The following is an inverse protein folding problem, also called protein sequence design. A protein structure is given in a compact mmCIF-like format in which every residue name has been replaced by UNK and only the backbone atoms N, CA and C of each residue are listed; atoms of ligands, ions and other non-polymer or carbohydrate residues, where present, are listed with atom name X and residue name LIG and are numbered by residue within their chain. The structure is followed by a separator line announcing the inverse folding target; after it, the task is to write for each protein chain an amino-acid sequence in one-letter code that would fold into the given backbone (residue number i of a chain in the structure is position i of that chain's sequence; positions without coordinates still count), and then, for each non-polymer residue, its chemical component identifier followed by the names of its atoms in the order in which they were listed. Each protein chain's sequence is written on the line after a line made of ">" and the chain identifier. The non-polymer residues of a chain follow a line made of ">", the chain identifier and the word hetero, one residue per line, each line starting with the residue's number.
data_IF_349526390415
#
_entry.id   IF_349526390415
#
_cell.length_a   1.000
_cell.length_b   1.000
_cell.length_c   1.000
_cell.angle_alpha   90.00
_cell.angle_beta   90.00
_cell.angle_gamma   90.00
#
_symmetry.space_group_name_H-M   'P 1'
#
loop_
_entity.id
_entity.type
_entity.pdbx_description
1 polymer ?
#
# COMPACT_ATOMS: atom_id res chain seq x y z
N UNK A 1 20.03 -7.57 -19.66
CA UNK A 1 19.96 -5.88 -19.26
C UNK A 1 18.16 -5.46 -19.56
N UNK A 2 17.84 -6.21 -20.51
CA UNK A 2 16.34 -6.63 -20.55
C UNK A 2 15.64 -7.47 -19.41
N UNK A 3 16.04 -8.67 -19.21
CA UNK A 3 16.12 -9.44 -17.74
C UNK A 3 15.97 -8.84 -16.82
N UNK A 4 15.66 -7.83 -16.42
CA UNK A 4 15.60 -6.85 -15.21
C UNK A 4 14.53 -6.59 -14.82
N UNK A 5 14.13 -5.74 -16.12
CA UNK A 5 12.95 -5.39 -16.92
C UNK A 5 10.99 -5.87 -16.19
N UNK A 6 11.88 -6.93 -16.73
CA UNK A 6 10.34 -8.31 -17.11
C UNK A 6 10.45 -8.88 -15.68
N UNK A 7 11.30 -9.09 -14.41
CA UNK A 7 11.05 -9.81 -13.73
C UNK A 7 10.74 -9.01 -12.59
N UNK A 8 10.53 -7.79 -12.69
CA UNK A 8 9.62 -6.69 -11.45
C UNK A 8 8.44 -5.72 -11.60
N UNK A 9 8.43 -5.85 -12.85
CA UNK A 9 7.10 -4.67 -13.14
C UNK A 9 6.06 -5.09 -13.39
N UNK A 10 5.46 -6.20 -12.81
CA UNK A 10 3.76 -6.82 -12.57
C UNK A 10 3.80 -6.12 -11.24
N UNK A 11 4.42 -6.61 -10.31
CA UNK A 11 4.10 -6.72 -9.32
C UNK A 11 4.59 -5.10 -8.69
N UNK A 12 5.33 -4.34 -8.97
CA UNK A 12 5.52 -2.78 -8.84
C UNK A 12 4.31 -2.10 -9.31
N UNK A 13 3.81 -2.30 -10.70
CA UNK A 13 2.83 -1.73 -11.21
C UNK A 13 1.42 -2.01 -10.34
N UNK A 14 0.92 -3.22 -9.91
CA UNK A 14 0.31 -3.57 -9.17
C UNK A 14 -0.13 -2.85 -7.50
N UNK A 15 1.06 -2.89 -7.07
CA UNK A 15 1.43 -1.94 -5.98
C UNK A 15 1.44 -0.78 -5.71
N UNK A 16 1.51 0.01 -7.00
CA UNK A 16 1.45 1.49 -7.08
C UNK A 16 -0.21 1.61 -7.64
N UNK A 17 -1.09 0.73 -8.90
CA UNK A 17 -2.01 0.36 -8.52
C UNK A 17 -3.19 0.91 -7.65
N UNK A 18 -2.55 -0.46 -6.84
CA UNK A 18 -3.53 -0.63 -5.79
C UNK A 18 -3.14 0.75 -4.70
N UNK A 19 -1.85 1.19 -4.09
CA UNK A 19 -1.88 2.49 -3.91
C UNK A 19 -2.64 3.38 -4.13
N UNK A 20 -2.50 3.88 -5.60
CA UNK A 20 -3.68 4.86 -5.85
C UNK A 20 -4.98 4.40 -5.97
N UNK A 21 -5.46 3.95 -6.21
CA UNK A 21 -6.79 2.79 -5.69
C UNK A 21 -7.34 3.31 -4.15
N UNK A 22 -6.34 2.68 -3.13
CA UNK A 22 -6.55 3.01 -2.11
C UNK A 22 -6.61 3.94 -1.67
N UNK A 23 -5.85 5.50 -2.08
CA UNK A 23 -5.89 6.88 -1.31
C UNK A 23 -6.77 7.15 -2.40
N UNK A 24 -7.54 7.03 -3.44
CA UNK A 24 -8.17 7.20 -3.98
C UNK A 24 -9.80 7.40 -3.33
N UNK A 25 -10.02 5.95 -2.66
CA UNK A 25 -10.93 5.40 -2.01
C UNK A 25 -10.85 5.71 -0.82
N UNK A 26 -9.96 6.08 0.08
CA UNK A 26 -9.90 7.03 1.19
C UNK A 26 -10.66 8.51 1.19
N UNK A 27 -10.21 9.14 0.04
CA UNK A 27 -10.57 10.47 -0.46
C UNK A 27 -12.00 10.90 -0.20
N UNK A 28 -12.41 9.55 -1.09
CA UNK A 28 -14.14 9.00 -1.04
C UNK A 28 -14.61 9.01 0.42
N UNK A 29 -14.27 8.63 1.37
CA UNK A 29 -14.52 8.49 2.55
C UNK A 29 -14.84 7.43 2.61
N UNK A 30 -14.48 6.32 1.94
CA UNK A 30 -14.60 4.77 1.95
C UNK A 30 -13.72 3.77 3.24
N UNK A 31 -13.88 3.74 3.76
CA UNK A 31 -13.10 2.35 4.70
C UNK A 31 -12.30 1.33 4.11
N UNK A 32 -12.98 0.91 3.02
CA UNK A 32 -12.18 -0.10 2.21
C UNK A 32 -11.11 0.15 1.65
N UNK A 33 -10.93 1.63 1.95
CA UNK A 33 -9.59 2.26 0.82
C UNK A 33 -8.50 1.76 1.92
N UNK A 34 -8.61 1.90 3.51
CA UNK A 34 -7.10 1.31 4.06
C UNK A 34 -7.25 -0.12 3.70
N UNK A 35 -7.82 -0.84 3.36
CA UNK A 35 -7.33 -2.69 3.04
C UNK A 35 -6.46 -2.43 1.59
N UNK A 36 -7.22 -1.59 0.77
CA UNK A 36 -6.39 -1.67 -0.67
C UNK A 36 -5.29 -1.23 -0.31
N UNK A 37 -4.86 0.11 0.47
CA UNK A 37 -3.61 0.66 0.77
C UNK A 37 -2.71 -0.42 1.29
N UNK A 38 -3.40 -1.00 2.39
CA UNK A 38 -2.85 -2.29 3.47
C UNK A 38 -1.67 -3.35 2.22
N UNK A 39 -3.13 -3.54 1.51
CA UNK A 39 -2.58 -4.69 0.19
C UNK A 39 -1.40 -4.42 -1.06
N UNK A 40 -1.34 -3.24 -0.93
CA UNK A 40 -0.27 -1.73 -2.18
C UNK A 40 0.94 -1.73 -0.99
N UNK A 41 0.87 -1.88 0.44
CA UNK A 41 2.14 -1.55 0.75
C UNK A 41 2.70 -2.96 1.19
N UNK A 42 1.87 -4.31 1.54
CA UNK A 42 2.47 -5.68 1.50
C UNK A 42 3.10 -6.11 0.17
N UNK A 43 2.70 -5.28 -0.82
CA UNK A 43 3.31 -6.15 -2.28
C UNK A 43 4.73 -5.29 -2.13
N UNK A 44 4.68 -3.91 -2.67
CA UNK A 44 5.78 -3.21 -1.58
C UNK A 44 6.85 -3.72 -0.68
N UNK A 45 6.25 -4.17 -0.13
CA UNK A 45 7.16 -4.91 1.22
C UNK A 45 8.17 -6.00 1.18
N UNK A 46 6.81 -7.30 0.03
CA UNK A 46 7.27 -7.86 -0.71
C UNK A 46 8.85 -7.30 -1.73
N UNK A 47 8.15 -6.67 -2.22
CA UNK A 47 9.26 -5.84 -3.33
C UNK A 47 10.43 -5.44 -2.63
N UNK A 48 10.11 -5.13 -1.33
CA UNK A 48 11.41 -4.52 -0.31
C UNK A 48 12.43 -5.68 0.09
N UNK A 49 12.07 -6.94 0.41
CA UNK A 49 12.38 -7.98 0.50
C UNK A 49 13.60 -8.52 -0.80
N UNK A 50 12.74 -8.58 -1.90
CA UNK A 50 13.57 -9.04 -2.65
C UNK A 50 14.74 -8.05 -3.62
N UNK A 51 14.58 -6.61 -3.58
CA UNK A 51 15.38 -5.65 -3.80
C UNK A 51 16.43 -5.04 -2.89
N UNK A 52 16.28 -6.49 -1.30
CA UNK A 52 17.06 -6.06 -0.20
C UNK A 52 17.39 -4.98 0.03
N UNK A 53 16.17 -3.76 0.42
CA UNK A 53 16.14 -2.46 0.82
C UNK A 53 15.01 -2.18 1.57
N UNK A 54 16.56 -2.40 3.11
CA UNK A 54 16.01 -1.96 4.11
C UNK A 54 15.19 -1.03 4.44
N UNK A 55 15.14 -0.23 3.86
CA UNK A 55 14.32 1.38 3.72
C UNK A 55 12.94 1.36 3.08
N UNK A 56 13.19 0.31 2.35
CA UNK A 56 11.77 -0.26 1.82
C UNK A 56 10.82 -0.97 2.50
N UNK A 57 11.41 -2.02 3.02
CA UNK A 57 10.94 -3.05 3.84
C UNK A 57 10.69 -1.91 4.84
N UNK A 58 11.30 -1.53 5.73
CA UNK A 58 10.86 -0.41 6.65
C UNK A 58 9.76 0.57 6.79
N UNK A 59 10.07 1.11 6.00
CA UNK A 59 8.57 2.42 5.27
C UNK A 59 7.28 2.06 4.92
N UNK A 60 7.70 0.57 4.33
CA UNK A 60 6.16 0.16 3.99
C UNK A 60 5.66 -1.06 5.31
N UNK A 61 6.34 -1.47 6.06
CA UNK A 61 6.19 -2.23 7.65
C UNK A 61 5.50 -1.25 8.42
N UNK A 62 5.69 0.47 8.68
CA UNK A 62 5.16 0.93 9.77
C UNK A 62 4.04 1.75 8.92
N UNK A 63 3.98 1.76 7.42
CA UNK A 63 2.68 2.71 6.89
C UNK A 63 2.00 1.37 7.02
N UNK A 64 2.04 0.40 6.75
CA UNK A 64 0.96 -1.02 6.64
C UNK A 64 0.51 -0.59 7.82
N UNK A 65 1.20 -0.47 9.22
CA UNK A 65 0.40 -0.56 10.78
C UNK A 65 -0.24 0.57 10.57
N UNK A 66 0.33 1.53 9.79
CA UNK A 66 -0.80 2.67 10.63
C UNK A 66 -2.29 2.49 9.65
N UNK A 67 -2.22 1.99 8.27
CA UNK A 67 -3.24 1.46 7.48
C UNK A 67 -4.39 0.67 8.48
N UNK A 68 -4.02 -0.31 9.04
CA UNK A 68 -4.33 -1.54 10.21
C UNK A 68 -4.88 -0.24 11.21
N UNK A 69 -4.46 0.43 11.49
CA UNK A 69 -5.28 1.34 12.45
C UNK A 69 -5.96 2.64 12.87
N UNK A 70 -5.55 2.91 11.62
CA UNK A 70 -6.43 4.03 10.24
C UNK A 70 -7.67 3.00 10.73
N UNK A 71 -7.68 2.14 9.79
CA UNK A 71 -8.89 1.54 9.27
C UNK A 71 -10.02 0.90 10.90
N UNK A 72 -9.17 0.38 11.99
CA UNK A 72 -9.62 0.40 13.27
C UNK A 72 -10.10 1.46 13.95
N UNK A 73 -9.79 2.86 13.97
CA UNK A 73 -9.89 4.15 14.25
C UNK A 73 -10.80 4.95 13.30
N UNK A 74 -11.14 4.34 12.09
CA UNK A 74 -12.12 4.88 10.85
C UNK A 74 -13.57 5.16 11.55
N UNK A 75 -14.02 6.40 12.25
CA UNK A 75 -14.95 6.37 12.20
C UNK A 75 -15.57 7.69 11.12
N UNK A 76 -17.14 7.13 10.69
CA UNK A 76 -17.67 8.13 9.92
C UNK A 76 -17.71 9.19 10.93
N UNK A 77 -17.32 10.25 10.03
CA UNK A 77 -17.14 11.66 10.22
C UNK A 77 -19.62 11.89 10.15
N UNK A 78 -19.92 11.59 10.84
CA UNK A 78 -21.55 11.82 11.55
C UNK A 78 -21.50 13.22 11.08
N UNK A 79 -21.16 14.09 10.10
CA UNK A 79 -21.93 15.31 9.98
C UNK A 79 -22.42 16.06 11.28
N UNK A 80 -21.86 16.94 12.37
CA UNK A 80 -22.31 17.88 12.73
C UNK A 80 -22.32 18.88 12.17
#
# INVERSE_FOLDING_TARGET
>A
MLSILTKYYGLDLLAMGLSFLGIYTIGNKQRYGFVIALCGNILWLTLGIITRSVGLIFANAVIAALYVRAYMRWQKTSGI
#
